data_IF_306652529021
#
_entry.id   IF_306652529021
#
_cell.length_a   1.000
_cell.length_b   1.000
_cell.length_c   1.000
_cell.angle_alpha   90.00
_cell.angle_beta   90.00
_cell.angle_gamma   90.00
#
_symmetry.space_group_name_H-M   'P 1'
#
loop_
_entity.id
_entity.type
_entity.pdbx_description
1 polymer ?
#
# COMPACT_ATOMS: atom_id res chain seq x y z
N UNK A 1 11.40 30.86 -37.58
CA UNK A 1 11.62 29.42 -38.03
C UNK A 1 11.48 29.09 -36.12
N UNK A 2 9.87 28.21 -35.70
CA UNK A 2 9.90 27.59 -34.47
C UNK A 2 9.43 26.27 -35.26
N UNK A 3 10.41 25.58 -35.23
CA UNK A 3 9.89 24.00 -35.22
C UNK A 3 8.42 23.66 -34.57
N UNK A 4 7.53 22.77 -35.36
CA UNK A 4 6.01 22.92 -34.49
C UNK A 4 6.35 21.61 -33.73
N UNK A 5 6.14 21.90 -32.61
CA UNK A 5 6.38 21.26 -31.17
C UNK A 5 5.34 19.94 -31.41
N UNK A 6 6.56 18.63 -31.67
CA UNK A 6 6.06 17.90 -31.81
C UNK A 6 5.43 16.89 -30.67
N UNK A 7 6.09 17.41 -29.28
CA UNK A 7 5.69 16.79 -28.42
C UNK A 7 4.04 17.12 -27.66
N UNK A 8 3.00 17.22 -28.58
CA UNK A 8 1.91 17.47 -28.03
C UNK A 8 0.77 16.48 -28.60
N UNK A 9 1.84 15.38 -29.63
CA UNK A 9 0.60 14.26 -30.66
C UNK A 9 1.05 13.51 -30.48
N UNK A 10 1.56 12.26 -29.14
CA UNK A 10 0.91 11.45 -28.91
C UNK A 10 0.45 10.56 -27.61
N UNK A 11 -0.42 11.82 -26.86
CA UNK A 11 -0.69 11.11 -25.76
C UNK A 11 -2.02 11.73 -25.76
N UNK A 12 -3.20 11.11 -26.95
CA UNK A 12 -4.58 11.10 -26.74
C UNK A 12 -4.92 10.20 -27.82
N UNK A 13 -4.57 9.06 -27.73
CA UNK A 13 -5.15 7.59 -28.90
C UNK A 13 -4.89 6.53 -27.79
N UNK A 14 -5.21 6.46 -26.54
CA UNK A 14 -5.74 5.10 -26.02
C UNK A 14 -6.79 5.31 -24.79
N UNK A 15 -7.93 5.36 -25.24
CA UNK A 15 -9.22 5.42 -24.10
C UNK A 15 -9.18 4.05 -23.27
N UNK A 16 -8.41 3.09 -23.15
CA UNK A 16 -7.97 2.18 -22.27
C UNK A 16 -7.26 2.17 -21.25
N UNK A 17 -7.26 1.91 -20.06
CA UNK A 17 -6.57 2.42 -18.93
C UNK A 17 -5.07 1.71 -19.18
N UNK A 18 -3.99 2.23 -18.97
CA UNK A 18 -2.65 1.98 -19.39
C UNK A 18 -2.36 0.37 -18.35
N UNK A 19 -3.31 0.12 -17.17
CA UNK A 19 -2.94 -0.67 -16.85
C UNK A 19 -3.25 -2.03 -16.83
N UNK A 20 -4.43 -1.98 -17.99
CA UNK A 20 -4.96 -2.99 -18.66
C UNK A 20 -3.75 -3.77 -19.52
N UNK A 21 -2.98 -2.76 -19.86
CA UNK A 21 -1.37 -2.76 -21.14
C UNK A 21 -0.21 -3.26 -20.10
N UNK A 22 -0.10 -2.95 -19.25
CA UNK A 22 0.92 -2.71 -18.13
C UNK A 22 0.60 -3.49 -16.51
N UNK A 23 0.88 -4.71 -16.36
CA UNK A 23 0.73 -5.14 -15.27
C UNK A 23 1.90 -6.02 -14.79
N UNK A 24 1.53 -7.12 -13.36
CA UNK A 24 2.21 -7.48 -13.10
C UNK A 24 3.33 -9.03 -13.98
N UNK A 25 2.56 -9.34 -15.21
CA UNK A 25 2.47 -10.20 -16.57
C UNK A 25 3.27 -9.85 -17.43
N UNK A 26 3.33 -8.17 -17.89
CA UNK A 26 3.88 -7.58 -18.61
C UNK A 26 5.14 -7.70 -18.82
N UNK A 27 5.56 -8.15 -19.64
CA UNK A 27 7.28 -8.49 -19.83
C UNK A 27 7.85 -7.24 -20.09
N UNK A 28 9.55 -7.68 -19.56
CA UNK A 28 9.93 -6.15 -19.30
C UNK A 28 10.25 -5.21 -20.86
N UNK A 29 10.16 -5.60 -21.99
CA UNK A 29 9.98 -4.80 -23.23
C UNK A 29 8.64 -3.88 -23.58
N UNK A 30 7.44 -4.32 -22.35
CA UNK A 30 6.09 -3.69 -22.54
C UNK A 30 6.23 -2.90 -21.63
N UNK A 31 7.12 -2.97 -20.80
CA UNK A 31 6.90 -1.50 -19.64
C UNK A 31 7.18 -0.25 -20.13
N UNK A 32 6.61 0.66 -19.35
CA UNK A 32 6.90 2.03 -19.54
C UNK A 32 8.06 2.29 -19.79
N UNK A 33 8.70 3.49 -20.90
CA UNK A 33 10.03 3.81 -20.66
C UNK A 33 10.41 4.70 -19.00
N UNK A 34 11.58 4.24 -18.57
CA UNK A 34 11.73 4.77 -17.01
C UNK A 34 10.88 4.30 -15.93
N UNK A 35 10.09 2.82 -16.46
CA UNK A 35 9.35 2.57 -14.95
C UNK A 35 7.94 3.97 -14.96
N UNK A 36 7.41 4.52 -15.99
CA UNK A 36 6.91 5.93 -15.50
C UNK A 36 5.25 5.53 -15.04
N UNK A 37 4.74 5.88 -13.84
CA UNK A 37 3.72 5.73 -13.33
C UNK A 37 2.79 6.23 -13.80
N UNK A 38 1.69 5.67 -14.93
CA UNK A 38 0.46 6.76 -15.74
C UNK A 38 -0.66 6.95 -15.19
N UNK A 39 -0.81 5.58 -14.08
CA UNK A 39 -2.08 5.64 -13.55
C UNK A 39 -1.96 6.31 -11.74
N UNK A 40 -2.76 7.14 -11.36
CA UNK A 40 -3.25 7.38 -10.22
C UNK A 40 -3.49 6.13 -9.18
N UNK A 41 -2.88 6.41 -8.20
CA UNK A 41 -3.48 5.48 -6.54
C UNK A 41 -2.77 4.16 -7.33
N UNK A 42 -1.84 3.78 -8.03
CA UNK A 42 -1.56 2.22 -8.26
C UNK A 42 -1.02 1.23 -7.04
N UNK A 43 -0.70 2.30 -5.95
CA UNK A 43 0.13 1.82 -4.29
C UNK A 43 -1.08 0.54 -3.62
N UNK A 44 -2.04 0.96 -3.91
CA UNK A 44 -3.37 0.39 -3.54
C UNK A 44 -3.54 -1.09 -4.43
N UNK A 45 -3.04 -1.81 -5.27
CA UNK A 45 -3.15 -2.44 -6.22
C UNK A 45 -1.60 -3.65 -5.79
N UNK A 46 -0.59 -2.69 -5.29
CA UNK A 46 0.69 -3.12 -4.72
C UNK A 46 0.14 -4.57 -3.24
N UNK A 47 0.20 -5.61 -3.13
CA UNK A 47 0.20 -6.45 -1.79
C UNK A 47 1.30 -6.57 -1.40
N UNK A 48 1.73 -5.71 -0.30
CA UNK A 48 3.14 -5.96 0.02
C UNK A 48 3.35 -6.96 1.83
N UNK A 49 1.73 -7.13 1.78
CA UNK A 49 1.51 -8.32 2.96
C UNK A 49 2.84 -9.31 2.66
N UNK A 50 3.40 -9.86 1.80
CA UNK A 50 4.10 -11.28 1.76
C UNK A 50 5.55 -10.78 2.43
N UNK A 51 5.76 -9.55 2.66
CA UNK A 51 7.17 -8.80 2.99
C UNK A 51 7.25 -9.70 4.54
N UNK A 52 6.16 -10.09 5.16
CA UNK A 52 6.19 -9.96 6.31
C UNK A 52 7.17 -11.20 7.02
N UNK A 53 7.72 -11.04 7.69
CA UNK A 53 8.47 -12.13 8.95
C UNK A 53 8.00 -12.51 9.80
N UNK A 54 7.11 -11.52 10.84
CA UNK A 54 6.00 -11.71 11.53
C UNK A 54 5.00 -11.04 11.44
N UNK A 55 4.19 -11.34 12.08
CA UNK A 55 2.26 -11.26 12.06
C UNK A 55 1.96 -10.50 12.98
N UNK A 56 1.45 -9.04 12.82
CA UNK A 56 1.04 -8.29 14.44
C UNK A 56 -0.73 -9.04 14.61
N UNK A 57 -0.63 -9.32 16.30
CA UNK A 57 -2.12 -9.96 16.41
C UNK A 57 -2.77 -9.26 16.97
N UNK A 58 -3.88 -8.40 17.30
CA UNK A 58 -4.80 -7.69 17.67
C UNK A 58 -5.90 -8.41 18.56
N UNK A 59 -5.10 -8.05 19.87
CA UNK A 59 -6.16 -8.71 21.15
C UNK A 59 -7.22 -7.24 21.71
N UNK A 60 -8.44 -7.24 20.85
CA UNK A 60 -9.18 -6.31 21.44
C UNK A 60 -10.02 -6.18 23.15
N UNK A 61 -9.92 -7.27 23.46
CA UNK A 61 -9.80 -6.82 25.20
C UNK A 61 -8.99 -5.83 25.69
N UNK A 62 -7.67 -6.16 25.36
CA UNK A 62 -6.74 -4.87 26.05
C UNK A 62 -6.48 -3.93 25.12
N UNK A 63 -6.99 -3.57 24.29
CA UNK A 63 -7.43 -2.44 23.17
C UNK A 63 -8.41 -1.37 24.23
N UNK A 64 -7.96 -0.25 24.32
CA UNK A 64 -8.95 0.95 24.65
C UNK A 64 -9.10 1.77 23.74
N UNK A 65 -8.87 1.66 22.24
CA UNK A 65 -9.42 2.28 21.14
C UNK A 65 -8.41 3.82 21.25
N UNK A 66 -7.26 4.37 21.63
CA UNK A 66 -6.50 4.97 21.85
C UNK A 66 -5.91 5.89 20.17
N UNK A 67 -6.22 4.90 19.27
CA UNK A 67 -5.53 5.22 18.05
C UNK A 67 -4.46 5.29 17.94
N UNK A 68 -3.16 5.02 19.00
CA UNK A 68 -1.82 5.90 18.99
C UNK A 68 -1.21 5.04 17.80
N UNK A 69 -1.49 3.44 17.56
CA UNK A 69 -0.64 3.17 16.87
C UNK A 69 -1.44 3.26 14.87
N UNK A 70 -2.09 3.40 14.56
CA UNK A 70 -2.84 4.00 12.89
C UNK A 70 -1.85 5.12 12.91
N UNK A 71 -1.32 6.29 13.19
CA UNK A 71 -0.27 7.09 12.66
C UNK A 71 0.69 7.00 12.35
N UNK A 72 1.30 6.05 13.57
CA UNK A 72 2.51 5.48 13.35
C UNK A 72 2.93 4.55 12.33
N UNK A 73 1.57 4.09 11.66
CA UNK A 73 1.93 2.73 10.70
C UNK A 73 2.48 3.50 9.54
N UNK A 74 3.28 3.32 8.99
CA UNK A 74 4.38 3.52 7.46
C UNK A 74 3.34 3.58 6.61
N UNK A 75 2.70 2.57 6.11
CA UNK A 75 2.07 1.48 5.57
C UNK A 75 0.48 2.11 5.26
N UNK A 76 -0.16 2.60 6.49
CA UNK A 76 -1.45 2.63 6.61
C UNK A 76 -2.00 1.47 6.69
N UNK A 77 -1.81 0.64 6.92
CA UNK A 77 -2.69 -0.96 7.23
C UNK A 77 -3.50 -0.96 8.82
N UNK A 78 -3.90 0.18 9.41
CA UNK A 78 -4.64 -0.08 10.44
C UNK A 78 -5.95 1.51 9.77
N UNK A 79 -7.16 0.22 9.32
CA UNK A 79 -7.06 1.08 9.04
C UNK A 79 -8.56 1.71 10.33
N UNK A 80 -9.14 2.48 10.29
CA UNK A 80 -10.20 3.41 11.62
C UNK A 80 -11.73 3.64 10.66
N UNK A 81 -12.35 3.20 11.23
CA UNK A 81 -13.76 3.73 11.41
C UNK A 81 -14.81 3.66 12.29
N UNK A 82 -15.07 4.78 12.27
CA UNK A 82 -16.53 4.94 13.49
C UNK A 82 -15.47 5.76 14.66
N UNK A 83 -14.22 6.57 14.46
CA UNK A 83 -13.39 6.27 15.56
C UNK A 83 -12.60 5.60 15.89
N UNK A 84 -12.87 4.32 15.63
CA UNK A 84 -12.26 3.14 16.45
C UNK A 84 -11.30 2.32 15.27
N UNK A 85 -9.89 1.78 15.91
CA UNK A 85 -9.27 0.81 14.48
C UNK A 85 -10.34 -0.26 14.42
N UNK A 86 -10.03 -0.99 13.05
CA UNK A 86 -10.86 -2.07 12.85
C UNK A 86 -9.25 -3.27 13.03
N UNK A 87 -9.56 -4.21 12.40
CA UNK A 87 -8.53 -5.42 11.97
C UNK A 87 -7.36 -4.71 10.96
N UNK A 88 -6.32 -5.00 11.02
CA UNK A 88 -4.90 -5.40 10.19
C UNK A 88 -5.33 -5.24 8.53
N UNK A 89 -5.33 -4.44 8.08
CA UNK A 89 -5.11 -5.08 6.67
C UNK A 89 -3.92 -5.54 6.41
N UNK A 90 -3.79 -6.98 6.42
CA UNK A 90 -3.00 -8.08 6.06
C UNK A 90 -2.59 -8.36 4.19
N UNK A 91 -3.06 -7.39 3.10
CA UNK A 91 -2.36 -7.30 1.84
C UNK A 91 -1.36 -6.27 1.90
N UNK A 92 -1.42 -4.86 3.04
CA UNK A 92 -0.09 -3.96 2.94
C UNK A 92 0.35 -4.10 4.35
N UNK A 93 0.04 -4.90 5.33
CA UNK A 93 0.68 -4.92 6.30
C UNK A 93 2.51 -5.57 6.34
N UNK A 94 3.30 -4.53 6.51
CA UNK A 94 5.01 -5.39 6.39
C UNK A 94 5.12 -5.76 7.50
N UNK A 95 4.66 -5.81 8.44
CA UNK A 95 4.95 -7.00 10.01
C UNK A 95 5.87 -6.04 10.56
N UNK A 96 6.59 -4.96 10.13
CA UNK A 96 7.14 -4.37 10.81
C UNK A 96 7.43 -3.63 12.54
N UNK A 97 5.98 -4.20 12.83
CA UNK A 97 5.98 -4.25 14.74
C UNK A 97 6.06 -2.82 15.62
N UNK A 98 5.87 -1.72 14.62
CA UNK A 98 6.36 -0.56 15.28
C UNK A 98 4.70 -0.47 16.00
N UNK A 99 3.86 -0.63 15.61
CA UNK A 99 2.54 -0.59 16.33
C UNK A 99 2.08 -1.49 17.63
N UNK A 100 2.97 -2.48 17.44
CA UNK A 100 2.92 -3.44 18.70
C UNK A 100 3.68 -2.82 20.06
N UNK A 101 4.93 -1.67 19.07
CA UNK A 101 6.03 -1.08 19.97
C UNK A 101 5.58 0.09 20.75
N UNK A 102 4.30 0.53 20.04
CA UNK A 102 4.14 2.24 20.66
C UNK A 102 2.90 1.56 21.34
N UNK A 103 1.88 0.33 21.42
CA UNK A 103 1.01 0.35 22.12
C UNK A 103 1.16 0.61 23.72
N UNK A 104 0.90 1.43 24.92
CA UNK A 104 0.85 1.18 26.12
C UNK A 104 0.57 0.13 26.59
N UNK A 105 -0.71 -0.33 26.31
CA UNK A 105 -1.57 -1.71 26.93
C UNK A 105 -1.51 -2.81 26.38
N UNK A 106 0.01 -3.06 25.77
CA UNK A 106 -0.16 -4.24 24.97
C UNK A 106 -1.10 -4.96 24.75
N UNK A 107 -1.66 -4.36 23.70
CA UNK A 107 -3.32 -4.60 23.22
C UNK A 107 -2.54 -5.45 21.63
N UNK A 108 -1.38 -5.32 20.74
CA UNK A 108 -1.03 -5.88 20.09
C UNK A 108 0.13 -6.92 19.99
N UNK A 109 -0.10 -8.16 19.90
CA UNK A 109 1.59 -9.45 20.11
C UNK A 109 1.99 -9.60 18.27
N UNK A 110 3.59 -9.42 18.80
CA UNK A 110 3.65 -10.25 17.34
C UNK A 110 4.26 -12.09 17.48
N UNK A 111 3.45 -12.18 16.28
CA UNK A 111 3.48 -13.76 15.74
C UNK A 111 4.80 -14.32 14.87
N UNK A 112 5.66 -15.08 15.22
CA UNK A 112 6.15 -15.24 13.95
C UNK A 112 5.71 -15.93 12.80
N UNK A 113 5.70 -15.19 11.47
CA UNK A 113 5.31 -16.19 10.70
C UNK A 113 6.02 -17.67 10.36
N UNK A 114 5.24 -18.45 9.99
CA UNK A 114 5.70 -19.86 9.19
C UNK A 114 6.13 -19.83 7.65
#
# INVERSE_FOLDING_TARGET
>A
MRQPDNCRRRERQDESMISERINENSPWQDITEGNQIYQAATSREFHTGEWRTATPVWNQEKCRQCLLCTPVCPDSSIPVKDKMREEFDYDHCKGCGICAKVCPFGAIAMKEGK
#
